data_IF_218207343990
#
_entry.id   IF_218207343990
#
_cell.length_a   1.000
_cell.length_b   1.000
_cell.length_c   1.000
_cell.angle_alpha   90.00
_cell.angle_beta   90.00
_cell.angle_gamma   90.00
#
_symmetry.space_group_name_H-M   'P 1'
#
loop_
_entity.id
_entity.type
_entity.pdbx_description
1 polymer ?
#
# COMPACT_ATOMS: atom_id res chain seq x y z
N UNK A 1 24.49 -42.05 18.24
CA UNK A 1 25.02 -40.38 18.83
C UNK A 1 24.15 -39.03 18.83
N UNK A 2 23.78 -38.86 20.31
CA UNK A 2 22.63 -37.93 20.37
C UNK A 2 23.54 -36.30 20.58
N UNK A 3 22.83 -35.53 19.93
CA UNK A 3 23.45 -34.39 19.57
C UNK A 3 23.35 -33.29 21.00
N UNK A 4 24.62 -32.92 21.41
CA UNK A 4 24.69 -32.08 22.82
C UNK A 4 24.87 -30.93 22.34
N UNK A 5 24.18 -30.33 21.59
CA UNK A 5 24.14 -29.03 21.66
C UNK A 5 23.07 -28.03 21.72
N UNK A 6 22.11 -28.70 22.41
CA UNK A 6 21.19 -27.65 23.31
C UNK A 6 21.98 -26.34 24.05
N UNK A 7 22.00 -24.68 24.00
CA UNK A 7 22.18 -24.18 24.55
C UNK A 7 21.15 -24.07 25.46
N UNK A 8 21.69 -24.59 26.86
CA UNK A 8 20.05 -24.28 27.88
C UNK A 8 20.55 -23.06 28.26
N UNK A 9 19.35 -21.61 27.87
CA UNK A 9 19.59 -20.24 28.34
C UNK A 9 18.86 -20.89 30.03
N UNK A 10 19.74 -20.16 30.78
CA UNK A 10 19.17 -20.23 32.49
C UNK A 10 17.82 -19.24 32.40
N UNK A 11 17.24 -19.81 32.87
CA UNK A 11 15.63 -18.92 33.14
C UNK A 11 15.78 -17.94 33.97
N UNK A 12 14.98 -16.54 33.81
CA UNK A 12 15.06 -15.51 34.27
C UNK A 12 15.20 -15.39 35.83
N UNK A 13 14.59 -16.35 36.70
CA UNK A 13 14.87 -16.17 37.98
C UNK A 13 16.17 -17.16 38.15
N UNK A 14 16.53 -17.50 37.97
CA UNK A 14 17.84 -18.07 37.79
C UNK A 14 18.99 -17.40 38.30
N UNK A 15 18.93 -16.06 37.02
CA UNK A 15 19.77 -14.87 36.26
C UNK A 15 19.49 -13.99 37.81
N UNK A 16 18.36 -13.95 38.14
CA UNK A 16 17.95 -12.59 39.21
C UNK A 16 18.68 -13.36 40.55
N UNK A 17 18.42 -14.07 40.82
CA UNK A 17 18.72 -15.12 42.14
C UNK A 17 20.49 -15.27 42.44
N UNK A 18 20.93 -15.79 41.81
CA UNK A 18 22.84 -15.34 41.07
C UNK A 18 23.08 -14.13 41.52
N UNK A 19 22.62 -13.11 40.72
CA UNK A 19 22.57 -11.31 40.82
C UNK A 19 22.73 -11.33 41.88
N UNK A 20 21.63 -11.41 42.76
CA UNK A 20 21.48 -10.77 43.98
C UNK A 20 22.69 -11.42 45.21
N UNK A 21 22.72 -12.43 44.66
CA UNK A 21 23.36 -13.24 45.63
C UNK A 21 24.80 -13.27 45.36
N UNK A 22 25.43 -12.01 44.96
CA UNK A 22 26.91 -11.67 44.56
C UNK A 22 26.63 -9.88 44.00
N UNK A 23 25.70 -9.59 44.55
CA UNK A 23 25.71 -8.24 45.83
C UNK A 23 26.38 -8.40 46.58
N UNK A 24 27.40 -7.24 46.79
CA UNK A 24 28.55 -7.47 47.71
C UNK A 24 29.60 -8.38 48.21
N UNK A 25 29.94 -8.88 46.96
CA UNK A 25 30.87 -10.10 47.21
C UNK A 25 30.48 -11.67 47.65
N UNK A 26 30.49 -12.25 46.98
CA UNK A 26 30.42 -13.84 47.35
C UNK A 26 31.03 -14.80 46.62
N UNK A 27 31.93 -15.73 47.30
CA UNK A 27 32.33 -17.07 46.60
C UNK A 27 31.44 -18.06 45.92
N UNK A 28 31.98 -18.76 44.90
CA UNK A 28 30.56 -20.08 44.33
C UNK A 28 30.15 -20.67 45.49
N UNK A 29 30.38 -21.13 46.62
CA UNK A 29 29.62 -21.62 47.91
C UNK A 29 29.14 -21.07 48.23
N UNK A 30 29.24 -20.06 48.78
CA UNK A 30 28.10 -18.98 49.15
C UNK A 30 27.15 -18.62 47.96
N UNK A 31 26.99 -18.64 47.00
CA UNK A 31 26.43 -18.33 45.80
C UNK A 31 25.09 -19.51 45.97
N UNK A 32 25.90 -21.14 46.14
CA UNK A 32 25.40 -21.80 46.41
C UNK A 32 24.29 -22.25 47.27
N UNK A 33 24.50 -21.44 48.53
CA UNK A 33 24.11 -22.09 49.77
C UNK A 33 23.11 -20.81 50.14
N UNK A 34 23.02 -19.76 49.49
CA UNK A 34 21.91 -18.41 49.33
C UNK A 34 20.93 -18.76 48.21
N UNK A 35 21.10 -19.71 46.82
CA UNK A 35 20.27 -19.62 45.82
C UNK A 35 19.64 -21.25 45.76
N UNK A 36 20.52 -22.06 46.36
CA UNK A 36 19.89 -23.28 46.26
C UNK A 36 20.48 -23.93 45.07
N UNK A 37 20.78 -23.53 43.84
CA UNK A 37 20.90 -24.08 42.51
C UNK A 37 22.33 -24.76 42.73
N UNK A 38 22.36 -25.52 41.27
CA UNK A 38 23.73 -26.08 41.27
C UNK A 38 24.83 -25.87 40.86
N UNK A 39 26.20 -25.92 41.00
CA UNK A 39 27.18 -25.31 40.44
C UNK A 39 26.95 -25.42 39.09
N UNK A 40 27.02 -26.16 38.56
CA UNK A 40 26.65 -25.81 36.76
C UNK A 40 25.62 -24.75 36.15
N UNK A 41 24.03 -24.53 37.38
CA UNK A 41 23.65 -24.01 36.60
C UNK A 41 23.87 -22.12 37.22
N UNK A 42 24.56 -22.10 38.24
CA UNK A 42 25.23 -20.70 38.88
C UNK A 42 26.26 -20.46 37.96
N UNK A 43 27.53 -21.12 37.21
CA UNK A 43 28.53 -21.40 36.59
C UNK A 43 28.09 -20.98 35.20
N UNK A 44 26.64 -21.55 34.39
CA UNK A 44 26.23 -20.89 33.29
C UNK A 44 25.32 -19.19 33.42
N UNK A 45 24.80 -19.29 34.41
CA UNK A 45 24.97 -17.87 35.00
C UNK A 45 25.82 -16.98 35.11
N UNK A 46 26.75 -17.28 36.03
CA UNK A 46 28.16 -16.11 35.70
C UNK A 46 29.12 -15.86 34.92
N UNK A 47 28.82 -16.98 33.79
CA UNK A 47 29.58 -16.74 32.56
C UNK A 47 28.63 -16.11 31.74
N UNK A 48 27.32 -16.17 31.73
CA UNK A 48 26.47 -15.58 30.70
C UNK A 48 26.42 -14.06 31.36
N UNK A 49 26.73 -13.30 32.94
CA UNK A 49 26.81 -12.16 33.37
C UNK A 49 28.22 -11.60 33.25
N UNK A 50 29.55 -12.60 33.15
CA UNK A 50 30.61 -11.93 32.70
C UNK A 50 30.63 -11.58 31.16
N UNK A 51 29.82 -12.43 30.39
CA UNK A 51 29.72 -12.49 28.85
C UNK A 51 28.97 -11.02 28.69
N UNK A 52 28.12 -10.17 29.53
CA UNK A 52 27.07 -9.05 29.79
C UNK A 52 27.77 -7.83 30.34
N UNK A 53 29.37 -8.30 30.85
CA UNK A 53 29.87 -7.12 31.95
C UNK A 53 29.00 -6.84 33.16
N UNK A 54 28.11 -7.28 33.49
CA UNK A 54 27.44 -7.14 34.51
C UNK A 54 28.05 -8.42 35.91
N UNK A 55 29.20 -8.55 35.72
CA UNK A 55 29.92 -9.09 37.27
C UNK A 55 31.24 -9.33 36.87
N UNK A 56 31.94 -8.58 38.04
CA UNK A 56 33.44 -9.05 38.36
C UNK A 56 34.09 -9.92 39.12
N UNK A 57 35.14 -10.66 39.06
CA UNK A 57 35.74 -11.27 39.71
C UNK A 57 37.25 -10.82 40.02
N UNK A 58 37.06 -11.26 41.84
CA UNK A 58 38.47 -10.98 42.03
C UNK A 58 39.03 -12.52 42.93
N UNK A 59 40.50 -12.82 42.55
CA UNK A 59 41.29 -13.82 42.93
C UNK A 59 41.21 -13.60 44.78
N UNK A 60 41.25 -14.67 45.14
CA UNK A 60 41.25 -14.44 46.72
C UNK A 60 42.91 -15.03 47.46
N UNK A 61 43.60 -14.84 48.30
CA UNK A 61 44.56 -15.47 48.83
C UNK A 61 44.97 -16.91 48.90
N UNK A 62 43.46 -17.41 49.28
CA UNK A 62 43.62 -18.99 49.47
C UNK A 62 43.32 -19.64 47.93
N UNK A 63 43.22 -19.28 46.72
CA UNK A 63 43.29 -19.59 45.71
C UNK A 63 41.80 -19.55 45.03
N UNK A 64 40.52 -19.05 46.21
CA UNK A 64 39.08 -19.04 45.55
C UNK A 64 38.99 -17.69 44.59
N UNK A 65 37.77 -17.75 44.55
CA UNK A 65 37.51 -16.59 43.64
C UNK A 65 35.96 -15.74 43.74
N UNK A 66 35.84 -14.53 44.01
CA UNK A 66 35.03 -13.83 44.67
C UNK A 66 34.15 -13.19 43.37
N UNK A 67 32.75 -13.53 43.12
CA UNK A 67 32.04 -12.37 42.32
C UNK A 67 31.24 -11.63 43.24
N UNK A 68 31.18 -10.52 41.88
CA UNK A 68 30.83 -9.38 42.62
C UNK A 68 29.57 -9.11 41.14
N UNK A 69 28.82 -8.29 41.73
CA UNK A 69 27.58 -8.15 40.59
C UNK A 69 27.93 -6.43 40.66
N UNK A 70 28.02 -6.02 39.29
CA UNK A 70 28.17 -4.67 39.06
C UNK A 70 27.07 -3.64 38.88
N UNK A 71 25.68 -4.10 39.04
CA UNK A 71 24.62 -3.90 38.53
C UNK A 71 23.58 -3.66 39.30
N UNK A 72 22.54 -2.67 39.97
CA UNK A 72 21.78 -2.91 40.58
C UNK A 72 20.60 -3.70 40.48
N UNK A 73 20.56 -4.11 41.88
CA UNK A 73 19.53 -5.66 42.24
C UNK A 73 18.18 -4.99 41.96
N UNK A 74 18.10 -3.69 42.03
CA UNK A 74 16.73 -3.67 42.28
C UNK A 74 15.94 -3.51 40.87
N UNK A 75 16.83 -2.91 39.61
CA UNK A 75 16.12 -3.01 38.18
C UNK A 75 15.88 -3.64 37.54
N UNK A 76 16.00 -4.92 37.92
CA UNK A 76 15.39 -6.09 37.06
C UNK A 76 14.00 -6.19 36.68
N UNK A 77 13.09 -5.67 37.19
CA UNK A 77 11.86 -5.72 36.65
C UNK A 77 11.41 -4.41 36.03
N UNK A 78 11.55 -4.50 34.58
CA UNK A 78 10.93 -3.83 33.35
C UNK A 78 12.28 -2.62 32.57
N UNK A 79 12.70 -4.04 31.79
CA UNK A 79 13.53 -3.71 30.42
C UNK A 79 13.00 -4.53 29.46
N UNK A 80 12.21 -4.20 28.19
CA UNK A 80 12.07 -4.66 27.02
C UNK A 80 13.14 -5.67 26.64
N UNK A 81 13.09 -7.05 26.26
CA UNK A 81 14.41 -7.50 25.22
C UNK A 81 15.20 -7.10 24.05
N UNK A 82 14.96 -5.72 23.93
CA UNK A 82 15.31 -5.14 22.37
C UNK A 82 16.80 -4.50 23.16
N UNK A 83 17.06 -4.41 24.07
CA UNK A 83 19.04 -3.96 24.83
C UNK A 83 20.21 -5.25 24.17
N UNK A 84 19.41 -5.97 24.44
CA UNK A 84 20.46 -7.31 24.58
C UNK A 84 21.62 -7.40 23.52
N UNK A 85 21.48 -6.64 22.31
CA UNK A 85 22.62 -7.18 21.46
C UNK A 85 23.37 -6.04 21.23
N UNK A 86 24.44 -6.15 21.88
CA UNK A 86 25.78 -5.01 21.31
C UNK A 86 26.96 -5.50 21.39
N UNK A 87 27.79 -5.59 20.49
CA UNK A 87 29.53 -6.28 20.52
C UNK A 87 30.37 -5.47 21.60
N UNK A 88 30.85 -5.77 22.16
CA UNK A 88 32.31 -5.54 23.27
C UNK A 88 32.77 -4.84 22.27
N UNK A 89 33.09 -3.46 22.08
CA UNK A 89 33.89 -2.72 21.62
C UNK A 89 35.45 -3.06 22.44
N UNK A 90 36.29 -3.38 22.58
CA UNK A 90 37.35 -4.02 23.17
C UNK A 90 38.18 -2.86 24.09
N UNK A 91 37.58 -1.46 24.37
CA UNK A 91 37.69 -0.70 25.35
C UNK A 91 37.99 -1.36 26.56
N UNK A 92 39.01 -1.05 27.34
CA UNK A 92 39.03 -1.66 29.02
C UNK A 92 38.72 -0.04 29.66
N UNK A 93 37.81 -0.43 30.29
CA UNK A 93 37.17 1.14 31.08
C UNK A 93 37.52 1.08 32.58
N UNK A 94 37.71 2.35 33.50
CA UNK A 94 37.98 1.57 34.74
C UNK A 94 37.29 1.36 35.63
N UNK A 95 36.83 1.16 36.25
CA UNK A 95 35.62 1.19 37.36
C UNK A 95 34.97 3.03 37.30
N UNK A 96 35.08 3.58 37.56
CA UNK A 96 34.55 4.90 37.40
C UNK A 96 34.25 4.99 35.97
N UNK A 97 35.22 4.91 35.27
CA UNK A 97 34.60 5.73 33.81
C UNK A 97 33.35 4.90 33.27
N UNK A 98 33.73 3.51 33.73
CA UNK A 98 32.14 2.56 33.35
C UNK A 98 31.65 2.97 34.29
N UNK A 99 31.25 3.27 35.52
CA UNK A 99 30.02 4.09 35.94
C UNK A 99 29.69 5.47 35.72
N UNK A 100 30.38 6.26 35.45
CA UNK A 100 30.46 8.22 34.80
C UNK A 100 29.42 7.69 33.86
N UNK A 101 30.06 6.56 32.65
CA UNK A 101 29.52 6.51 31.08
C UNK A 101 27.98 5.70 31.42
N UNK A 102 27.83 5.01 32.13
CA UNK A 102 26.75 4.25 32.69
C UNK A 102 25.47 5.37 32.87
N UNK A 103 26.08 6.44 33.99
CA UNK A 103 25.03 7.02 33.97
C UNK A 103 24.45 8.21 33.12
N UNK A 104 25.68 8.56 32.06
CA UNK A 104 25.29 9.45 31.60
C UNK A 104 24.26 8.82 30.26
N UNK A 105 24.67 7.66 30.07
CA UNK A 105 23.82 7.07 29.05
C UNK A 105 21.71 6.67 29.89
N UNK A 106 22.21 6.97 31.01
CA UNK A 106 21.11 6.57 31.26
C UNK A 106 20.24 8.24 31.67
N UNK A 107 20.94 9.65 31.69
CA UNK A 107 20.61 10.76 31.70
C UNK A 107 21.45 11.57 31.44
N UNK A 108 21.61 12.94 31.40
CA UNK A 108 22.64 13.71 31.40
C UNK A 108 22.55 14.55 33.09
N UNK A 109 23.97 14.64 33.54
CA UNK A 109 23.93 14.73 34.69
C UNK A 109 25.14 16.16 35.02
N UNK A 110 25.12 16.91 35.76
CA UNK A 110 26.06 17.78 36.48
C UNK A 110 26.98 17.53 36.61
N UNK A 111 28.30 17.84 36.36
CA UNK A 111 29.75 17.57 37.09
C UNK A 111 29.67 17.24 38.62
N UNK A 112 28.64 18.20 39.25
CA UNK A 112 28.83 18.24 40.66
C UNK A 112 27.89 17.34 41.78
N UNK A 113 27.02 16.71 40.57
CA UNK A 113 26.34 15.45 40.60
C UNK A 113 26.87 14.02 40.39
N UNK A 114 28.02 14.13 39.17
CA UNK A 114 28.90 13.53 39.40
C UNK A 114 30.00 12.90 40.14
N UNK A 115 30.63 14.09 40.63
CA UNK A 115 31.32 14.25 41.79
C UNK A 115 30.77 13.77 43.08
N UNK A 116 29.61 13.35 43.03
CA UNK A 116 28.84 13.15 44.73
C UNK A 116 28.61 12.12 44.64
N UNK A 117 28.66 11.11 43.51
CA UNK A 117 28.10 9.90 43.25
C UNK A 117 29.06 8.87 42.90
N UNK A 118 30.12 9.34 42.80
CA UNK A 118 31.52 8.21 42.01
C UNK A 118 32.21 7.72 43.20
N UNK A 119 32.08 8.05 44.57
CA UNK A 119 32.78 7.31 45.53
C UNK A 119 31.85 7.87 47.07
N UNK A 120 30.90 7.56 47.37
CA UNK A 120 29.64 7.58 48.47
C UNK A 120 30.88 7.53 49.95
N UNK A 121 30.52 8.08 50.38
CA UNK A 121 30.16 8.94 51.16
C UNK A 121 31.00 10.53 50.51
N UNK A 122 32.15 10.28 50.52
CA UNK A 122 32.95 11.34 50.49
C UNK A 122 33.03 11.81 49.20
N UNK A 123 32.38 11.06 48.13
CA UNK A 123 32.89 12.07 47.19
C UNK A 123 34.14 12.23 46.10
N UNK A 124 34.42 12.51 44.89
CA UNK A 124 35.38 12.77 44.57
C UNK A 124 35.61 14.29 44.06
N UNK A 125 36.55 14.98 43.69
CA UNK A 125 37.13 16.35 43.20
C UNK A 125 35.99 16.30 42.27
N UNK A 126 35.73 17.66 41.57
CA UNK A 126 35.20 18.09 40.29
C UNK A 126 36.02 17.98 39.44
N UNK A 127 37.72 18.11 39.21
CA UNK A 127 38.81 18.23 38.66
C UNK A 127 38.95 16.46 38.53
N UNK A 128 38.73 15.75 39.31
CA UNK A 128 38.91 14.51 38.73
C UNK A 128 37.49 13.87 37.82
N UNK A 129 36.21 14.49 38.40
CA UNK A 129 34.93 14.18 37.15
C UNK A 129 35.78 14.67 35.72
N UNK A 130 36.51 15.55 35.76
CA UNK A 130 36.42 16.37 34.44
C UNK A 130 37.87 15.49 33.68
N UNK A 131 38.86 14.97 34.09
CA UNK A 131 39.46 13.86 34.32
C UNK A 131 39.14 12.54 33.29
N UNK A 132 37.96 12.12 34.37
CA UNK A 132 36.98 10.61 34.08
C UNK A 132 36.56 11.63 32.09
N UNK A 133 35.81 12.11 32.55
CA UNK A 133 35.50 12.80 30.83
C UNK A 133 36.04 13.14 30.35
N UNK A 134 37.55 13.75 30.08
CA UNK A 134 38.07 13.73 29.24
C UNK A 134 39.26 12.36 29.01
N UNK A 135 39.43 11.27 29.59
CA UNK A 135 39.78 9.97 29.51
C UNK A 135 38.55 9.08 28.49
N UNK A 136 37.20 9.37 28.86
CA UNK A 136 36.04 8.70 28.48
C UNK A 136 36.25 9.37 26.60
N UNK A 137 36.61 10.47 26.31
CA UNK A 137 36.49 11.47 25.30
C UNK A 137 37.68 10.64 24.18
N UNK A 138 39.19 10.45 24.75
CA UNK A 138 40.09 10.11 24.26
C UNK A 138 39.75 8.34 23.88
N UNK A 139 39.09 7.71 24.66
CA UNK A 139 38.61 5.97 24.96
C UNK A 139 37.54 6.49 23.18
N UNK A 140 37.37 7.28 22.74
CA UNK A 140 36.36 7.25 21.72
C UNK A 140 34.94 7.65 22.06
N UNK A 141 34.59 7.75 23.28
CA UNK A 141 32.76 8.03 23.70
C UNK A 141 32.53 9.68 23.28
N UNK A 142 31.73 9.62 22.72
CA UNK A 142 31.03 11.40 22.73
C UNK A 142 30.82 11.63 23.46
N UNK A 143 31.47 12.61 24.61
CA UNK A 143 30.93 13.41 25.66
C UNK A 143 31.41 14.41 25.72
N UNK A 144 30.49 15.33 25.64
CA UNK A 144 30.28 16.91 25.83
C UNK A 144 30.15 17.30 27.17
N UNK A 145 30.37 18.37 27.23
CA UNK A 145 30.16 19.40 28.92
C UNK A 145 29.52 21.01 28.12
N UNK A 146 27.76 20.66 28.29
CA UNK A 146 27.55 22.55 28.50
C UNK A 146 27.72 23.21 29.54
N UNK A 147 28.56 24.09 29.06
CA UNK A 147 29.50 25.34 29.97
C UNK A 147 28.71 25.66 30.90
N UNK A 148 26.88 26.23 30.47
CA UNK A 148 26.33 26.85 31.02
C UNK A 148 25.24 26.47 32.23
N UNK A 149 25.07 25.00 32.02
CA UNK A 149 24.62 24.05 33.19
C UNK A 149 25.82 22.99 34.13
N UNK A 150 26.57 23.04 33.25
CA UNK A 150 27.51 22.17 33.74
C UNK A 150 27.50 21.07 33.77
N UNK A 151 26.57 20.10 32.55
CA UNK A 151 26.26 19.10 32.68
C UNK A 151 27.02 18.21 31.46
N UNK A 152 27.46 16.66 32.36
CA UNK A 152 28.14 16.36 31.14
C UNK A 152 26.71 15.55 29.97
N UNK A 153 27.34 15.08 28.91
CA UNK A 153 26.72 14.74 28.35
C UNK A 153 27.37 13.43 27.74
N UNK A 154 26.71 12.13 27.44
CA UNK A 154 26.32 11.28 26.42
C UNK A 154 26.23 11.63 25.17
N UNK A 155 26.54 12.08 23.95
CA UNK A 155 26.45 12.48 22.48
C UNK A 155 25.69 11.01 22.30
N UNK A 156 24.54 10.45 21.97
CA UNK A 156 24.32 9.51 21.40
C UNK A 156 24.88 9.82 20.11
N UNK A 157 25.46 9.34 19.51
CA UNK A 157 25.59 8.77 17.76
C UNK A 157 24.26 8.24 17.45
N UNK A 158 23.19 9.38 17.08
CA UNK A 158 22.32 8.88 16.06
C UNK A 158 22.58 7.95 15.38
N UNK A 159 22.88 6.59 15.08
CA UNK A 159 23.02 6.16 13.71
C UNK A 159 22.25 6.57 12.73
N UNK A 160 22.48 6.89 12.19
CA UNK A 160 21.75 7.50 11.04
C UNK A 160 21.21 6.07 10.26
N UNK A 161 20.64 5.89 10.38
CA UNK A 161 20.34 4.09 9.66
C UNK A 161 19.80 4.61 7.88
N UNK A 162 20.78 4.29 7.02
CA UNK A 162 20.54 4.64 5.71
C UNK A 162 19.62 4.51 5.42
N UNK A 163 18.97 5.27 4.29
CA UNK A 163 17.74 5.19 4.19
C UNK A 163 17.53 4.29 2.61
N UNK A 164 17.49 3.14 3.07
CA UNK A 164 17.27 2.47 1.88
C UNK A 164 16.21 2.39 1.35
N UNK A 165 16.41 2.55 -0.26
CA UNK A 165 15.34 2.31 -0.85
C UNK A 165 14.39 1.26 -0.75
N UNK A 166 12.91 1.15 -1.56
CA UNK A 166 12.08 0.77 -0.66
C UNK A 166 12.07 -0.64 -1.89
N UNK A 167 11.77 -2.23 -1.70
CA UNK A 167 11.55 -3.08 -2.59
C UNK A 167 10.36 -2.82 -3.11
N UNK A 168 10.61 -2.65 -4.43
CA UNK A 168 9.44 -2.46 -5.62
C UNK A 168 8.67 -3.97 -5.88
N UNK A 169 9.20 -5.00 -6.15
CA UNK A 169 8.29 -6.38 -6.13
C UNK A 169 7.41 -6.18 -5.29
N UNK A 170 6.91 -5.86 -3.87
CA UNK A 170 5.77 -5.98 -3.45
C UNK A 170 4.55 -4.62 -3.55
N UNK A 171 5.12 -4.18 -4.53
CA UNK A 171 4.67 -2.84 -5.14
C UNK A 171 3.86 -3.11 -6.61
N UNK A 172 3.98 -4.12 -7.16
CA UNK A 172 3.58 -4.11 -8.65
C UNK A 172 2.96 -5.96 -8.33
N UNK A 173 2.68 -6.43 -7.10
CA UNK A 173 2.99 -7.70 -7.72
C UNK A 173 1.86 -8.62 -8.21
N UNK A 174 0.87 -7.88 -8.68
CA UNK A 174 -0.74 -7.94 -9.20
C UNK A 174 -1.07 -6.98 -10.16
N UNK A 175 -1.05 -7.57 -11.43
CA UNK A 175 -1.31 -7.00 -12.64
C UNK A 175 -2.67 -7.98 -13.19
N UNK A 176 -3.21 -6.64 -14.03
CA UNK A 176 -4.45 -6.57 -14.46
C UNK A 176 -4.66 -5.71 -15.74
N UNK A 177 -4.85 -6.20 -16.73
CA UNK A 177 -5.14 -5.48 -18.07
C UNK A 177 -6.64 -5.63 -18.37
N UNK A 178 -7.24 -4.32 -18.80
CA UNK A 178 -8.88 -4.08 -18.79
C UNK A 178 -8.95 -3.42 -19.48
N UNK A 179 -9.23 -3.66 -20.67
CA UNK A 179 -9.79 -3.05 -22.10
C UNK A 179 -11.21 -2.48 -22.18
N UNK A 180 -11.26 -0.97 -22.04
CA UNK A 180 -12.80 -0.28 -22.78
C UNK A 180 -12.79 -0.04 -23.79
N UNK A 181 -14.46 0.32 -24.10
CA UNK A 181 -15.26 0.70 -25.42
C UNK A 181 -16.19 0.97 -24.82
N UNK A 182 -16.52 1.54 -25.76
CA UNK A 182 -18.30 2.60 -25.63
C UNK A 182 -19.01 2.78 -27.08
N UNK A 183 -20.05 3.21 -27.22
CA UNK A 183 -20.93 4.08 -28.07
C UNK A 183 -20.25 3.42 -29.60
N UNK A 184 -20.84 2.18 -29.63
CA UNK A 184 -20.44 1.65 -30.62
C UNK A 184 -22.04 2.08 -31.91
N UNK A 185 -23.12 2.26 -31.11
CA UNK A 185 -23.73 2.91 -32.16
C UNK A 185 -24.15 1.77 -33.15
N UNK A 186 -24.35 0.78 -32.65
CA UNK A 186 -24.81 -0.54 -33.95
C UNK A 186 -26.01 -0.14 -34.62
N UNK A 187 -26.14 0.04 -35.97
CA UNK A 187 -27.54 0.27 -36.29
C UNK A 187 -27.24 1.96 -37.22
N UNK A 188 -26.34 2.71 -36.87
CA UNK A 188 -26.48 3.76 -37.34
C UNK A 188 -25.60 3.19 -38.56
N UNK A 189 -25.43 4.62 -39.18
CA UNK A 189 -24.77 5.17 -41.17
C UNK A 189 -23.50 5.47 -40.46
N UNK A 190 -23.56 5.91 -39.18
CA UNK A 190 -22.01 6.67 -38.72
C UNK A 190 -21.38 5.76 -37.97
N UNK A 191 -21.63 4.13 -37.35
CA UNK A 191 -21.11 3.62 -37.02
C UNK A 191 -19.62 2.56 -37.71
N UNK A 192 -18.57 2.06 -37.01
CA UNK A 192 -17.46 1.56 -37.57
C UNK A 192 -16.78 0.40 -36.85
N UNK A 193 -17.94 -0.88 -37.92
CA UNK A 193 -17.78 -2.40 -37.23
C UNK A 193 -16.18 -2.27 -37.53
N UNK A 194 -15.60 -2.13 -38.86
CA UNK A 194 -14.05 -2.40 -38.97
C UNK A 194 -13.08 -2.31 -37.55
N UNK A 195 -13.54 -1.14 -36.84
CA UNK A 195 -12.45 -0.46 -36.49
C UNK A 195 -12.85 -1.13 -34.54
N UNK A 196 -14.41 -1.80 -34.46
CA UNK A 196 -14.63 -2.40 -33.38
C UNK A 196 -14.18 -3.97 -33.47
N UNK A 197 -14.48 -4.30 -34.52
CA UNK A 197 -13.32 -5.36 -35.09
C UNK A 197 -11.64 -5.27 -34.72
N UNK A 198 -11.05 -3.99 -35.13
CA UNK A 198 -10.22 -4.67 -35.06
C UNK A 198 -9.34 -4.02 -33.53
N UNK A 199 -10.42 -3.10 -32.40
CA UNK A 199 -10.46 -2.67 -31.55
C UNK A 199 -10.06 -4.56 -30.68
N UNK A 200 -11.26 -5.31 -30.79
CA UNK A 200 -10.76 -6.30 -30.46
C UNK A 200 -9.55 -6.95 -30.97
N UNK A 201 -9.12 -6.91 -31.79
CA UNK A 201 -8.20 -7.82 -32.17
C UNK A 201 -6.87 -7.44 -31.25
N UNK A 202 -6.76 -5.70 -31.11
CA UNK A 202 -5.91 -5.72 -30.30
C UNK A 202 -6.08 -5.55 -28.60
N UNK A 203 -7.30 -5.85 -28.41
CA UNK A 203 -7.44 -6.59 -26.91
C UNK A 203 -6.94 -7.67 -26.82
N UNK A 204 -7.38 -8.68 -28.07
CA UNK A 204 -6.43 -10.51 -27.84
C UNK A 204 -4.82 -9.81 -28.09
N UNK A 205 -4.00 -9.34 -28.87
CA UNK A 205 -2.82 -8.84 -28.56
C UNK A 205 -2.35 -8.40 -27.50
N UNK A 206 -3.18 -7.67 -27.03
CA UNK A 206 -2.55 -7.12 -25.71
C UNK A 206 -2.86 -8.11 -24.43
N UNK A 207 -3.61 -9.47 -24.38
CA UNK A 207 -3.77 -9.91 -23.45
C UNK A 207 -4.90 -9.48 -22.01
N UNK A 208 -6.04 -8.97 -22.97
CA UNK A 208 -7.04 -8.00 -21.46
C UNK A 208 -7.59 -9.23 -20.69
N UNK A 209 -7.54 -8.87 -19.94
CA UNK A 209 -8.42 -10.01 -18.71
C UNK A 209 -9.63 -9.67 -18.57
N UNK A 210 -10.26 -8.88 -19.47
CA UNK A 210 -11.86 -8.66 -19.47
C UNK A 210 -11.98 -7.08 -20.04
N UNK A 211 -12.91 -6.76 -21.04
CA UNK A 211 -13.63 -5.60 -21.35
C UNK A 211 -14.31 -4.88 -20.87
N UNK A 212 -14.94 -3.35 -20.93
CA UNK A 212 -15.93 -3.17 -20.14
C UNK A 212 -16.54 -2.16 -21.40
N UNK A 213 -17.94 -2.30 -22.07
CA UNK A 213 -18.59 -1.43 -22.46
C UNK A 213 -19.86 -0.45 -22.32
N UNK A 214 -19.71 0.64 -22.16
CA UNK A 214 -20.35 1.91 -21.03
C UNK A 214 -21.43 2.33 -21.73
N UNK A 215 -22.35 1.76 -22.15
CA UNK A 215 -23.60 1.80 -23.02
C UNK A 215 -23.54 2.28 -24.91
N UNK A 216 -24.65 2.64 -25.20
CA UNK A 216 -24.54 2.53 -26.42
C UNK A 216 -24.09 1.90 -27.49
N UNK A 217 -24.38 0.88 -27.22
CA UNK A 217 -24.43 -0.34 -27.96
C UNK A 217 -25.14 -0.53 -29.37
N UNK A 218 -26.64 -0.38 -29.28
CA UNK A 218 -26.93 -0.11 -30.32
C UNK A 218 -27.25 1.73 -30.40
N UNK A 219 -27.89 1.91 -31.84
CA UNK A 219 -28.20 3.69 -31.88
C UNK A 219 -29.60 3.70 -31.61
N UNK A 220 -30.68 3.29 -31.27
CA UNK A 220 -31.62 3.08 -30.85
C UNK A 220 -32.27 3.64 -32.20
N UNK A 221 -33.70 4.67 -31.89
CA UNK A 221 -34.80 5.44 -32.30
C UNK A 221 -34.79 6.39 -31.87
N UNK A 222 -35.81 7.20 -32.45
CA UNK A 222 -36.69 8.56 -32.18
C UNK A 222 -35.19 9.61 -30.82
N UNK A 223 -34.53 9.59 -30.42
CA UNK A 223 -33.87 10.32 -30.10
C UNK A 223 -33.77 11.81 -29.97
N UNK A 224 -33.82 12.10 -31.44
CA UNK A 224 -33.75 13.76 -31.87
C UNK A 224 -34.75 14.07 -33.54
N UNK A 225 -34.65 15.10 -33.80
CA UNK A 225 -35.30 15.23 -34.59
C UNK A 225 -34.18 15.34 -35.71
N UNK A 226 -34.73 13.93 -36.71
CA UNK A 226 -33.62 14.27 -37.95
C UNK A 226 -33.05 12.52 -37.72
N UNK A 227 -33.09 12.19 -36.69
CA UNK A 227 -32.08 10.73 -36.70
C UNK A 227 -32.23 9.57 -37.09
N UNK A 228 -33.65 9.63 -38.11
CA UNK A 228 -34.20 8.44 -38.84
C UNK A 228 -33.38 8.88 -40.24
N UNK A 229 -32.77 9.69 -40.74
CA UNK A 229 -31.98 10.10 -41.99
C UNK A 229 -30.56 9.52 -41.10
N UNK A 230 -30.30 8.84 -40.11
CA UNK A 230 -28.79 9.07 -39.95
C UNK A 230 -28.72 7.50 -39.06
N UNK A 231 -29.36 7.01 -39.24
CA UNK A 231 -30.00 5.25 -39.21
C UNK A 231 -30.27 4.38 -40.12
N UNK A 232 -29.93 3.08 -40.48
CA UNK A 232 -30.28 1.72 -41.32
C UNK A 232 -30.68 1.21 -41.19
N UNK A 233 -30.99 0.88 -39.37
CA UNK A 233 -32.00 -0.05 -38.93
C UNK A 233 -33.05 0.36 -38.01
N UNK A 234 -34.37 0.15 -38.53
CA UNK A 234 -34.64 1.18 -37.80
C UNK A 234 -36.00 0.37 -36.45
N UNK A 235 -35.83 -0.57 -36.79
CA UNK A 235 -36.93 -1.46 -35.11
C UNK A 235 -35.47 -2.12 -34.50
N UNK A 236 -36.09 -2.48 -32.48
CA UNK A 236 -35.18 -2.96 -31.81
C UNK A 236 -34.98 -4.46 -32.36
N UNK A 237 -35.84 -5.31 -33.43
CA UNK A 237 -35.34 -6.46 -33.55
C UNK A 237 -34.05 -6.67 -34.67
N UNK A 238 -34.29 -5.33 -35.69
CA UNK A 238 -33.37 -5.13 -36.89
C UNK A 238 -31.89 -5.54 -35.67
N UNK A 239 -31.99 -4.47 -34.71
CA UNK A 239 -30.68 -3.34 -34.54
C UNK A 239 -29.87 -4.91 -33.41
N UNK A 240 -31.00 -5.36 -32.85
CA UNK A 240 -30.52 -6.35 -31.88
C UNK A 240 -29.36 -7.86 -32.66
N UNK A 241 -30.35 -8.47 -33.64
CA UNK A 241 -29.73 -8.91 -34.26
C UNK A 241 -28.68 -8.68 -35.42
N UNK A 242 -28.96 -7.76 -35.58
CA UNK A 242 -27.88 -7.25 -36.83
C UNK A 242 -26.01 -6.82 -35.30
N UNK A 243 -26.62 -6.36 -34.09
CA UNK A 243 -25.43 -6.44 -33.06
C UNK A 243 -24.87 -8.01 -32.82
N UNK A 244 -25.33 -9.12 -32.68
CA UNK A 244 -25.32 -10.19 -32.83
C UNK A 244 -24.57 -10.88 -33.67
N UNK A 245 -24.27 -10.91 -34.76
CA UNK A 245 -23.63 -11.07 -36.22
C UNK A 245 -22.20 -10.30 -36.26
N UNK A 246 -22.64 -9.23 -35.49
CA UNK A 246 -21.26 -7.42 -36.11
C UNK A 246 -20.36 -8.15 -35.06
N UNK A 247 -20.86 -7.51 -33.51
CA UNK A 247 -19.98 -7.59 -32.78
C UNK A 247 -19.15 -8.56 -32.04
N UNK A 248 -18.32 -7.89 -32.10
CA UNK A 248 -16.78 -9.23 -32.13
C UNK A 248 -17.29 -10.43 -30.97
N UNK A 249 -16.55 -11.69 -31.22
CA UNK A 249 -16.98 -12.37 -30.44
C UNK A 249 -15.75 -13.28 -29.93
N UNK A 250 -15.51 -13.23 -28.19
CA UNK A 250 -14.20 -13.94 -27.52
C UNK A 250 -14.93 -14.86 -26.57
N UNK A 251 -14.08 -16.05 -26.76
CA UNK A 251 -14.04 -16.72 -25.46
C UNK A 251 -13.13 -16.89 -24.75
N UNK A 252 -11.77 -16.56 -24.75
CA UNK A 252 -10.82 -15.64 -23.66
C UNK A 252 -11.20 -14.66 -22.95
N UNK A 253 -12.47 -14.04 -22.81
CA UNK A 253 -12.29 -13.07 -21.42
C UNK A 253 -14.11 -12.60 -22.14
N UNK A 254 -14.59 -11.75 -20.78
CA UNK A 254 -15.61 -11.64 -20.89
C UNK A 254 -15.97 -9.86 -21.08
N UNK A 255 -17.16 -9.20 -22.36
CA UNK A 255 -17.56 -7.77 -22.09
C UNK A 255 -18.26 -7.92 -21.18
N UNK A 256 -18.14 -6.75 -20.29
CA UNK A 256 -19.11 -6.11 -19.29
C UNK A 256 -19.87 -5.02 -19.67
N UNK A 257 -20.93 -4.91 -19.96
CA UNK A 257 -21.53 -4.12 -20.88
C UNK A 257 -23.05 -3.15 -20.04
N UNK A 258 -22.72 -2.39 -20.07
CA UNK A 258 -24.30 -1.18 -19.64
C UNK A 258 -24.97 -0.70 -20.37
N UNK A 259 -26.54 -0.78 -20.11
CA UNK A 259 -27.36 -0.04 -21.06
C UNK A 259 -26.70 1.94 -21.38
N UNK A 260 -26.49 2.60 -22.44
CA UNK A 260 -26.92 3.67 -22.54
C UNK A 260 -28.17 4.42 -22.80
N UNK A 261 -28.19 5.53 -23.34
CA UNK A 261 -29.43 6.44 -23.34
C UNK A 261 -30.06 6.00 -24.81
N UNK A 262 -29.36 5.33 -26.08
CA UNK A 262 -29.85 5.43 -27.15
C UNK A 262 -30.28 3.46 -27.09
N UNK A 263 -29.99 2.73 -26.08
CA UNK A 263 -30.33 1.23 -26.17
C UNK A 263 -31.61 1.54 -25.25
N UNK A 264 -31.44 2.44 -23.82
CA UNK A 264 -33.08 2.44 -23.24
C UNK A 264 -33.93 3.04 -23.85
N UNK A 265 -33.80 3.55 -25.56
CA UNK A 265 -35.39 4.27 -25.75
C UNK A 265 -36.30 3.00 -26.50
N UNK A 266 -35.82 1.96 -26.72
CA UNK A 266 -36.67 0.15 -26.86
C UNK A 266 -37.35 0.31 -25.46
N UNK A 267 -36.91 0.25 -24.55
CA UNK A 267 -37.76 -0.01 -23.01
C UNK A 267 -38.58 0.85 -22.70
N UNK A 268 -37.88 2.34 -23.29
CA UNK A 268 -39.47 3.53 -22.66
C UNK A 268 -40.14 3.62 -23.81
N UNK A 269 -40.32 2.90 -24.79
CA UNK A 269 -41.14 3.15 -25.72
C UNK A 269 -41.73 1.50 -25.51
N UNK A 270 -41.36 0.18 -25.68
CA UNK A 270 -42.30 -0.79 -25.66
C UNK A 270 -42.03 -1.97 -24.17
N UNK A 271 -41.11 -1.23 -23.47
CA UNK A 271 -40.41 -2.29 -21.99
C UNK A 271 -39.56 -3.15 -22.77
N UNK A 272 -38.56 -2.89 -23.63
CA UNK A 272 -38.01 -4.19 -24.08
C UNK A 272 -36.47 -3.90 -23.62
N UNK A 273 -35.62 -4.43 -22.85
CA UNK A 273 -34.31 -4.02 -22.87
C UNK A 273 -33.72 -4.68 -23.99
N UNK A 274 -33.05 -3.78 -24.94
CA UNK A 274 -32.28 -4.74 -26.09
C UNK A 274 -30.64 -5.40 -25.49
N UNK A 275 -30.33 -4.25 -24.72
CA UNK A 275 -28.70 -4.57 -24.30
C UNK A 275 -28.63 -6.42 -23.60
N UNK A 276 -30.00 -6.01 -22.55
CA UNK A 276 -30.43 -7.44 -21.86
C UNK A 276 -30.56 -8.55 -22.83
N UNK A 277 -31.19 -8.51 -23.54
CA UNK A 277 -31.59 -9.54 -24.68
C UNK A 277 -30.74 -9.69 -25.47
N UNK A 278 -29.38 -8.79 -25.96
CA UNK A 278 -28.16 -9.45 -26.86
C UNK A 278 -27.79 -10.31 -25.73
N UNK A 279 -27.18 -9.45 -24.21
CA UNK A 279 -26.42 -10.52 -23.85
C UNK A 279 -26.48 -11.45 -23.41
N UNK A 280 -28.24 -11.91 -23.15
CA UNK A 280 -28.63 -13.12 -22.96
C UNK A 280 -28.46 -14.04 -23.49
N UNK A 281 -28.30 -13.98 -25.10
CA UNK A 281 -27.68 -14.88 -26.00
C UNK A 281 -26.42 -15.22 -26.38
N UNK A 282 -25.38 -14.23 -25.59
CA UNK A 282 -23.91 -14.79 -26.18
C UNK A 282 -23.39 -14.57 -24.37
N UNK A 283 -22.56 -16.29 -24.52
CA UNK A 283 -22.07 -16.38 -23.01
C UNK A 283 -20.98 -15.43 -22.72
N UNK A 284 -19.98 -14.84 -24.00
CA UNK A 284 -19.12 -14.02 -23.89
C UNK A 284 -19.50 -12.45 -23.32
N UNK A 285 -20.83 -12.15 -23.69
CA UNK A 285 -21.25 -10.66 -22.92
C UNK A 285 -22.04 -11.01 -21.51
N UNK A 286 -21.51 -9.99 -21.16
CA UNK A 286 -22.44 -9.84 -19.56
C UNK A 286 -22.69 -8.49 -19.07
N UNK A 287 -24.33 -8.29 -18.86
CA UNK A 287 -25.23 -7.20 -18.74
C UNK A 287 -25.04 -6.74 -17.29
N UNK A 288 -24.73 -5.77 -17.31
CA UNK A 288 -24.31 -5.04 -15.43
C UNK A 288 -25.59 -4.11 -15.25
N UNK A 289 -25.89 -3.62 -16.20
CA UNK A 289 -27.11 -2.46 -15.75
C UNK A 289 -27.97 -1.53 -16.25
N UNK A 290 -28.42 -0.97 -15.98
CA UNK A 290 -29.22 0.55 -16.91
C UNK A 290 -28.57 1.80 -16.26
N UNK A 291 -27.97 2.74 -17.70
CA UNK A 291 -26.95 3.84 -17.22
C UNK A 291 -25.95 3.50 -16.35
N UNK A 292 -25.58 2.59 -15.52
CA UNK A 292 -24.36 2.21 -14.91
C UNK A 292 -24.89 0.77 -13.93
N UNK A 293 -23.02 0.72 -13.30
CA UNK A 293 -23.20 -0.44 -12.42
C UNK A 293 -22.50 0.01 -11.09
N UNK A 294 -22.66 -0.02 -9.78
CA UNK A 294 -21.92 0.50 -8.99
C UNK A 294 -21.54 -0.48 -8.07
N UNK A 295 -20.30 -0.69 -7.51
CA UNK A 295 -19.64 -1.56 -6.82
C UNK A 295 -19.26 -2.45 -7.63
N UNK A 296 -19.20 -2.60 -8.56
CA UNK A 296 -19.11 -3.53 -9.54
C UNK A 296 -17.76 -4.22 -9.60
N UNK A 297 -17.63 -5.63 -8.71
CA UNK A 297 -15.98 -6.21 -8.63
C UNK A 297 -15.83 -6.90 -9.44
N UNK A 298 -14.41 -6.93 -9.95
CA UNK A 298 -13.72 -7.54 -10.73
C UNK A 298 -12.84 -8.03 -10.18
N UNK A 299 -12.29 -9.19 -10.02
CA UNK A 299 -10.83 -9.48 -8.92
C UNK A 299 -11.25 -8.59 -7.59
N UNK A 300 -10.37 -8.21 -7.13
CA UNK A 300 -10.23 -7.35 -5.94
C UNK A 300 -10.17 -6.20 -6.19
N UNK A 301 -10.58 -5.96 -7.49
CA UNK A 301 -11.01 -3.90 -7.95
C UNK A 301 -12.35 -4.19 -7.76
N UNK A 302 -12.66 -2.55 -7.54
CA UNK A 302 -14.28 -2.32 -7.44
C UNK A 302 -14.19 -0.89 -8.50
N UNK A 303 -15.13 -1.12 -9.10
CA UNK A 303 -15.50 -0.35 -10.49
C UNK A 303 -16.56 0.25 -9.99
N UNK A 304 -16.67 1.96 -10.45
CA UNK A 304 -17.90 2.32 -10.70
C UNK A 304 -17.91 2.83 -12.52
N UNK A 305 -19.22 2.02 -13.29
CA UNK A 305 -19.15 2.52 -14.44
C UNK A 305 -20.60 3.18 -14.86
N UNK A 306 -20.52 4.52 -15.42
CA UNK A 306 -21.66 5.07 -16.18
C UNK A 306 -21.71 5.46 -17.63
N UNK A 307 -22.81 5.64 -18.47
CA UNK A 307 -23.25 6.55 -18.74
C UNK A 307 -23.69 7.61 -18.81
N UNK A 308 -23.29 8.21 -18.96
CA UNK A 308 -24.19 9.30 -18.20
C UNK A 308 -25.30 10.37 -19.26
N UNK A 309 -26.04 11.63 -18.52
CA UNK A 309 -26.85 12.26 -19.28
C UNK A 309 -26.30 13.83 -20.03
N UNK A 310 -26.74 14.30 -21.25
CA UNK A 310 -26.61 15.57 -21.58
C UNK A 310 -25.16 15.93 -22.35
N UNK A 311 -25.07 17.06 -22.66
CA UNK A 311 -24.00 17.65 -23.65
C UNK A 311 -22.56 17.49 -23.64
N UNK A 312 -21.58 17.49 -24.30
CA UNK A 312 -20.07 17.61 -24.16
C UNK A 312 -19.87 19.36 -23.36
N UNK A 313 -19.36 19.07 -22.10
CA UNK A 313 -18.89 20.32 -21.19
C UNK A 313 -18.44 20.86 -21.85
N UNK A 314 -17.89 22.21 -21.66
CA UNK A 314 -16.64 23.34 -22.03
C UNK A 314 -15.43 22.93 -21.56
N UNK A 315 -15.21 22.37 -20.61
CA UNK A 315 -13.93 21.78 -20.11
C UNK A 315 -14.18 19.80 -20.36
N UNK A 316 -13.16 19.31 -20.84
CA UNK A 316 -13.04 17.94 -20.70
C UNK A 316 -13.28 17.08 -19.55
N UNK A 317 -12.79 17.12 -18.68
CA UNK A 317 -12.68 17.16 -17.49
C UNK A 317 -13.77 17.06 -16.21
N UNK A 318 -14.63 18.11 -16.42
CA UNK A 318 -15.80 18.77 -15.82
C UNK A 318 -16.80 17.90 -15.52
N UNK A 319 -17.50 16.78 -16.47
CA UNK A 319 -18.57 15.98 -16.35
C UNK A 319 -17.81 14.70 -14.93
N UNK A 320 -16.62 14.18 -15.77
CA UNK A 320 -16.27 13.00 -14.59
C UNK A 320 -16.04 13.21 -13.37
N UNK A 321 -15.28 14.51 -13.27
CA UNK A 321 -15.13 14.78 -12.12
C UNK A 321 -16.76 15.21 -11.04
N UNK A 322 -17.22 16.04 -11.62
CA UNK A 322 -18.64 16.39 -10.87
C UNK A 322 -19.35 14.91 -10.85
N UNK A 323 -19.47 14.12 -11.51
CA UNK A 323 -19.82 12.73 -11.62
C UNK A 323 -19.28 11.66 -10.12
N UNK A 324 -17.92 11.91 -10.04
CA UNK A 324 -17.38 11.60 -9.13
C UNK A 324 -17.30 12.28 -7.60
N UNK A 325 -17.61 13.44 -7.47
CA UNK A 325 -18.28 14.26 -6.74
C UNK A 325 -19.38 13.88 -5.68
N UNK A 326 -20.66 13.99 -6.67
CA UNK A 326 -21.77 13.56 -6.71
C UNK A 326 -22.13 12.31 -6.56
N UNK A 327 -21.04 11.09 -6.48
CA UNK A 327 -21.25 9.83 -5.76
C UNK A 327 -20.73 10.03 -4.62
N UNK A 328 -19.65 11.05 -3.86
CA UNK A 328 -19.36 10.81 -2.49
C UNK A 328 -20.19 10.73 -1.58
N UNK A 329 -21.15 11.14 -1.38
CA UNK A 329 -22.19 11.05 -0.25
C UNK A 329 -22.69 9.90 -0.47
N UNK A 330 -23.25 9.22 -1.24
CA UNK A 330 -23.74 7.67 -1.72
C UNK A 330 -22.19 6.91 -1.02
N UNK A 331 -21.37 6.80 -1.68
CA UNK A 331 -20.13 6.31 -0.85
C UNK A 331 -20.01 6.11 0.29
N UNK A 332 -20.14 7.12 1.11
CA UNK A 332 -19.75 7.80 2.22
C UNK A 332 -20.93 6.33 3.30
N UNK A 333 -21.68 7.28 2.56
CA UNK A 333 -23.14 6.35 3.01
C UNK A 333 -22.85 4.92 3.30
N UNK A 334 -22.30 4.49 2.00
CA UNK A 334 -22.41 2.71 1.82
C UNK A 334 -21.21 2.45 2.72
N UNK A 335 -20.13 2.63 2.96
CA UNK A 335 -19.05 3.02 3.49
C UNK A 335 -19.41 2.53 5.08
N UNK A 336 -20.15 3.49 5.92
CA UNK A 336 -20.31 3.81 7.09
C UNK A 336 -21.76 2.41 7.51
N UNK A 337 -22.42 2.63 6.64
CA UNK A 337 -23.23 1.30 6.53
C UNK A 337 -22.80 -0.24 7.00
N UNK A 338 -21.98 -0.64 5.92
CA UNK A 338 -21.80 -1.62 5.81
C UNK A 338 -19.94 -2.12 6.39
N UNK A 339 -19.49 -1.01 6.87
CA UNK A 339 -18.32 -1.03 7.51
C UNK A 339 -16.96 -1.56 6.64
N UNK A 340 -17.37 -0.95 5.38
CA UNK A 340 -16.31 -2.45 4.21
C UNK A 340 -16.14 -1.32 3.18
N UNK A 341 -14.37 -0.97 3.70
CA UNK A 341 -13.66 0.28 2.52
C UNK A 341 -13.83 -0.68 1.09
N UNK A 342 -14.04 -2.00 1.30
CA UNK A 342 -13.60 -2.41 -0.75
C UNK A 342 -14.79 -1.77 -1.06
N UNK A 343 -15.85 -1.00 -0.52
CA UNK A 343 -17.14 -0.42 -1.59
C UNK A 343 -16.49 0.67 -2.44
N UNK A 344 -15.47 1.40 -2.00
CA UNK A 344 -15.01 2.28 -2.05
C UNK A 344 -14.28 2.26 -3.73
N UNK A 345 -14.58 2.68 -4.84
CA UNK A 345 -14.64 2.55 -6.15
C UNK A 345 -12.88 2.71 -6.54
N UNK A 346 -11.66 2.14 -6.98
CA UNK A 346 -11.04 2.38 -7.33
C UNK A 346 -11.10 3.04 -8.61
N UNK A 347 -11.77 2.54 -9.80
CA UNK A 347 -12.04 3.13 -11.25
C UNK A 347 -13.16 3.56 -11.09
N UNK A 348 -13.22 4.62 -11.89
CA UNK A 348 -14.75 5.43 -12.36
C UNK A 348 -14.53 5.59 -14.03
N UNK A 349 -15.13 4.72 -14.67
CA UNK A 349 -15.57 5.13 -16.40
C UNK A 349 -17.13 5.38 -16.80
N UNK A 350 -16.76 6.35 -17.62
CA UNK A 350 -17.46 6.59 -18.24
C UNK A 350 -17.61 6.85 -19.84
N UNK A 351 -19.13 6.75 -20.53
CA UNK A 351 -18.97 7.08 -22.07
C UNK A 351 -19.70 8.05 -22.24
N UNK A 352 -20.58 7.86 -23.17
CA UNK A 352 -21.24 9.01 -24.05
C UNK A 352 -21.14 10.23 -24.51
N UNK A 353 -20.04 10.48 -23.94
CA UNK A 353 -19.30 11.95 -24.62
C UNK A 353 -18.36 11.97 -25.99
N UNK A 354 -17.93 10.48 -26.24
CA UNK A 354 -17.38 10.41 -27.16
C UNK A 354 -15.77 11.15 -27.19
N UNK A 355 -15.57 11.27 -26.53
CA UNK A 355 -14.22 11.84 -25.99
C UNK A 355 -13.43 10.91 -24.71
N UNK A 356 -11.82 10.90 -25.14
CA UNK A 356 -11.14 10.09 -24.18
C UNK A 356 -10.46 11.45 -22.92
N UNK A 357 -10.62 11.02 -21.93
CA UNK A 357 -10.24 11.61 -21.23
C UNK A 357 -9.69 10.88 -19.95
N UNK A 358 -8.56 11.12 -19.28
CA UNK A 358 -8.27 10.88 -17.91
C UNK A 358 -8.04 11.46 -16.81
N UNK A 359 -8.65 11.63 -15.64
CA UNK A 359 -8.50 12.47 -14.35
C UNK A 359 -8.59 11.59 -12.91
N UNK A 360 -7.57 11.39 -11.78
CA UNK A 360 -7.95 11.10 -11.26
C UNK A 360 -8.20 12.29 -10.26
N UNK A 361 -9.66 11.70 -9.40
CA UNK A 361 -9.96 12.86 -8.20
C UNK A 361 -10.29 11.67 -7.37
N UNK A 362 -10.23 12.36 -6.29
CA UNK A 362 -10.33 12.47 -4.74
C UNK A 362 -10.12 10.78 -4.25
N UNK A 363 -8.38 10.00 -5.03
CA UNK A 363 -8.40 8.75 -4.70
C UNK A 363 -9.30 7.58 -5.53
N UNK A 364 -10.10 8.82 -6.82
CA UNK A 364 -10.17 7.21 -7.81
C UNK A 364 -10.15 7.93 -8.71
N UNK A 365 -9.40 6.39 -10.07
CA UNK A 365 -9.12 6.96 -10.97
C UNK A 365 -10.40 6.83 -12.26
N UNK A 366 -10.39 8.17 -12.75
CA UNK A 366 -11.45 8.31 -13.48
C UNK A 366 -10.81 8.21 -14.88
N UNK A 367 -12.15 7.75 -15.84
CA UNK A 367 -12.07 7.75 -17.42
C UNK A 367 -12.90 8.03 -18.36
N UNK A 368 -12.94 8.62 -19.00
CA UNK A 368 -13.60 9.04 -20.21
C UNK A 368 -13.31 8.09 -21.24
N UNK A 369 -14.29 7.45 -22.15
CA UNK A 369 -13.70 6.04 -23.18
C UNK A 369 -14.07 6.93 -24.34
N UNK A 370 -13.74 6.66 -25.49
CA UNK A 370 -13.76 7.27 -26.75
C UNK A 370 -14.89 6.20 -27.61
N UNK A 371 -15.42 6.76 -28.38
CA UNK A 371 -16.53 5.67 -29.14
C UNK A 371 -16.17 5.15 -30.42
N UNK A 372 -17.00 4.51 -31.05
CA UNK A 372 -16.98 4.01 -32.45
C UNK A 372 -17.59 4.40 -33.41
N UNK A 373 -18.18 5.59 -33.00
CA UNK A 373 -19.10 6.18 -34.57
C UNK A 373 -18.31 7.55 -34.65
N UNK A 374 -18.19 7.48 -35.97
CA UNK A 374 -18.31 9.06 -36.87
C UNK A 374 -18.46 10.19 -36.57
N UNK A 375 -18.00 11.30 -36.78
CA UNK A 375 -19.11 12.55 -36.72
C UNK A 375 -19.87 12.69 -37.26
N UNK A 376 -21.52 12.42 -37.00
CA UNK A 376 -22.63 12.48 -37.32
C UNK A 376 -23.10 14.25 -37.44
N UNK A 377 -24.45 14.63 -38.76
CA UNK A 377 -24.76 15.56 -38.83
C UNK A 377 -24.90 15.92 -37.31
N UNK A 378 -25.75 15.49 -36.68
CA UNK A 378 -26.27 16.35 -34.96
C UNK A 378 -24.94 16.93 -34.56
N UNK A 379 -23.96 15.80 -34.23
CA UNK A 379 -22.77 16.57 -33.19
C UNK A 379 -21.89 17.09 -34.16
N UNK A 380 -21.63 17.58 -35.91
CA UNK A 380 -21.43 18.36 -36.39
C UNK A 380 -22.12 19.92 -36.18
N UNK A 381 -23.34 20.02 -36.27
CA UNK A 381 -24.05 20.76 -36.09
C UNK A 381 -23.98 21.78 -34.68
N UNK A 382 -23.50 20.55 -33.77
CA UNK A 382 -22.83 21.54 -32.52
C UNK A 382 -21.68 21.78 -32.03
N UNK A 383 -20.80 21.24 -33.35
CA UNK A 383 -19.10 21.79 -33.14
C UNK A 383 -18.60 20.63 -32.45
N UNK A 384 -19.06 19.25 -32.04
CA UNK A 384 -18.84 18.22 -31.85
C UNK A 384 -17.70 17.36 -32.68
N UNK A 385 -16.46 17.19 -32.25
CA UNK A 385 -15.54 16.09 -33.39
C UNK A 385 -15.71 14.91 -32.18
N UNK A 386 -15.71 13.45 -32.07
CA UNK A 386 -16.04 12.39 -31.50
C UNK A 386 -14.49 11.90 -31.76
N UNK A 387 -13.42 11.04 -30.82
CA UNK A 387 -12.84 10.63 -30.84
C UNK A 387 -13.04 8.89 -30.65
N UNK A 388 -12.87 8.22 -31.96
CA UNK A 388 -12.82 6.52 -32.65
C UNK A 388 -11.43 6.69 -31.62
N UNK A 389 -11.91 5.25 -31.23
CA UNK A 389 -10.68 4.97 -30.15
C UNK A 389 -11.06 3.71 -29.39
N UNK A 390 -10.13 3.26 -28.75
CA UNK A 390 -10.11 2.18 -27.58
C UNK A 390 -9.23 3.12 -26.38
N UNK A 391 -9.13 2.43 -24.45
CA UNK A 391 -8.25 2.65 -24.05
C UNK A 391 -8.24 1.26 -24.00
N UNK A 392 -7.03 0.88 -23.41
CA UNK A 392 -6.58 -0.23 -22.19
C UNK A 392 -5.61 0.37 -21.08
N UNK A 393 -6.05 -0.31 -20.06
CA UNK A 393 -5.61 0.30 -18.72
C UNK A 393 -4.28 -1.03 -18.29
N UNK A 394 -3.61 -0.84 -18.03
CA UNK A 394 -3.09 -1.89 -17.45
C UNK A 394 -2.72 -1.16 -15.84
N UNK A 395 -3.21 -2.20 -14.74
CA UNK A 395 -3.55 -2.02 -13.59
C UNK A 395 -1.94 -2.74 -12.81
N UNK A 396 -0.95 -2.22 -12.14
CA UNK A 396 -0.13 -2.77 -10.87
C UNK A 396 -0.44 -2.45 -9.76
N UNK A 397 -0.69 -3.69 -8.66
CA UNK A 397 -1.06 -3.47 -7.46
C UNK A 397 -0.38 -4.29 -6.44
N UNK A 398 -0.07 -3.84 -5.65
CA UNK A 398 0.69 -4.49 -4.15
C UNK A 398 -0.60 -5.90 -4.04
N UNK A 399 0.21 -6.45 -2.64
CA UNK A 399 -0.22 -7.36 -1.84
C UNK A 399 -1.84 -7.41 -1.36
N UNK A 400 -2.19 -6.06 -1.67
CA UNK A 400 -3.75 -5.63 -0.61
C UNK A 400 -4.32 -5.27 -1.65
N UNK A 401 -4.05 -5.05 -3.10
CA UNK A 401 -4.69 -4.59 -3.92
C UNK A 401 -5.12 -3.36 -4.43
N UNK A 402 -4.02 -2.52 -3.49
CA UNK A 402 -3.36 -0.65 -3.53
C UNK A 402 -2.81 -0.80 -5.45
N UNK A 403 -3.80 0.42 -5.68
CA UNK A 403 -3.23 0.71 -7.18
C UNK A 403 -2.27 1.65 -6.73
N UNK A 404 -0.65 0.56 -7.19
CA UNK A 404 0.23 1.86 -7.43
C UNK A 404 0.85 2.39 -8.17
N UNK A 405 0.48 1.78 -9.89
CA UNK A 405 0.80 2.21 -11.08
C UNK A 405 -0.34 1.86 -12.10
N UNK A 406 -0.51 2.81 -12.72
CA UNK A 406 -1.41 2.59 -14.31
C UNK A 406 -0.59 3.26 -15.61
N UNK A 407 -0.51 1.55 -16.28
CA UNK A 407 -0.41 2.30 -17.72
C UNK A 407 -1.65 2.73 -18.76
N UNK A 408 -1.89 3.46 -19.14
CA UNK A 408 -2.63 3.99 -20.05
C UNK A 408 -2.53 3.64 -21.73
N UNK A 409 -2.81 3.16 -22.32
CA UNK A 409 -2.75 3.16 -23.94
C UNK A 409 -4.17 3.32 -24.46
N UNK A 410 -3.96 4.65 -25.20
CA UNK A 410 -4.86 5.19 -26.03
C UNK A 410 -5.02 4.63 -27.03
N UNK A 411 -5.84 3.86 -27.55
CA UNK A 411 -5.58 3.51 -29.06
C UNK A 411 -6.52 4.51 -29.85
N UNK A 412 -5.87 5.49 -30.84
CA UNK A 412 -6.74 6.37 -31.63
C UNK A 412 -7.29 6.00 -33.59
N UNK A 413 -8.45 5.61 -33.58
CA UNK A 413 -8.50 5.41 -34.79
C UNK A 413 -9.08 6.31 -35.55
N UNK A 414 -9.15 7.57 -35.75
CA UNK A 414 -9.69 8.78 -36.22
C UNK A 414 -9.46 8.90 -37.75
N UNK A 415 -7.75 8.32 -37.76
CA UNK A 415 -7.06 8.44 -39.31
C UNK A 415 -7.82 7.24 -40.25
N UNK A 416 -8.57 5.88 -39.66
CA UNK A 416 -8.64 5.05 -40.19
C UNK A 416 -10.17 4.83 -40.16
N UNK A 417 -11.02 6.18 -39.79
CA UNK A 417 -12.56 6.04 -39.73
C UNK A 417 -13.06 5.52 -41.58
N UNK A 418 -13.94 4.97 -41.43
CA UNK A 418 -14.42 4.72 -43.07
C UNK A 418 -15.62 5.52 -43.45
N UNK A 419 -15.90 5.76 -44.53
CA UNK A 419 -17.07 5.87 -45.00
C UNK A 419 -17.85 4.70 -45.59
N UNK A 420 -19.49 4.93 -45.13
CA UNK A 420 -20.33 3.70 -45.04
C UNK A 420 -19.72 2.45 -44.54
N UNK A 421 -19.51 2.44 -43.60
CA UNK A 421 -18.80 0.80 -42.79
C UNK A 421 -20.42 0.47 -42.02
N UNK A 422 -21.39 0.12 -42.72
CA UNK A 422 -22.33 -0.79 -42.67
C UNK A 422 -22.87 -1.28 -43.00
#
# INVERSE_FOLDING_TARGET
MKNLNKQYKPNDKAITAVSAACSGGATLQEIESRTGYKKSTIYRVLSALDDSGEISREPLEDGSVEYYFIGDATELVELPASIRKEKSTGIRLTGHESMVHRLLRARNMTVGELSRTINKPMGVSKEYVYSILQSLRTKGFSVSVDEARKEAILDKDIEAKPFAPLELEPLYKHKITIGAISDTHLGSRFQQPTLLQTAYQIFDECQVDFVIHLGDLVEGMKLYRGQDQEIFLHSADEQADYTLNHYPTRSAYKTYIISGSHDLVFKKLAGFDIVKNICSQRSDLVYKGEHGAHTFKMKNLTFDILHPSGGVPYAKSYRLQKVIEGALGDIISRVRSHKDLSIIPHFMLMGHLHIMNYTPHIGIDGFMVPCMQTQTPYLKAKGLMPELGILIINVECDDNWNVNRLILDHRKFNSYAKENDF
#
